data_IF_394637262743
#
_entry.id   IF_394637262743
#
_cell.length_a   1.000
_cell.length_b   1.000
_cell.length_c   1.000
_cell.angle_alpha   90.00
_cell.angle_beta   90.00
_cell.angle_gamma   90.00
#
_symmetry.space_group_name_H-M   'P 1'
#
loop_
_entity.id
_entity.type
_entity.pdbx_description
1 polymer ?
#
# COMPACT_ATOMS: atom_id res chain seq x y z
N UNK A 1 27.36 39.51 21.75
CA UNK A 1 27.08 39.35 20.08
C UNK A 1 27.63 38.48 19.35
N UNK A 2 28.95 37.93 19.52
CA UNK A 2 29.31 37.07 18.78
C UNK A 2 28.54 36.02 18.30
N UNK A 3 28.13 35.41 19.52
CA UNK A 3 27.40 33.88 19.53
C UNK A 3 26.06 34.37 19.08
N UNK A 4 25.36 34.77 18.62
CA UNK A 4 24.67 35.17 18.06
C UNK A 4 24.67 35.08 16.76
N UNK A 5 26.03 36.16 16.14
CA UNK A 5 25.85 35.07 14.65
C UNK A 5 26.19 34.31 14.07
N UNK A 6 27.37 33.59 15.22
CA UNK A 6 27.56 31.91 15.16
C UNK A 6 25.70 30.94 15.18
N UNK A 7 25.16 31.53 15.73
CA UNK A 7 23.42 30.71 15.66
C UNK A 7 22.55 31.02 14.36
N UNK A 8 23.03 32.60 14.13
CA UNK A 8 22.04 32.45 12.75
C UNK A 8 22.85 31.97 11.57
N UNK A 9 24.35 32.02 11.39
CA UNK A 9 24.94 31.53 10.52
C UNK A 9 24.79 29.89 10.46
N UNK A 10 24.57 29.33 11.51
CA UNK A 10 23.87 27.80 11.95
C UNK A 10 22.93 27.58 11.22
N UNK A 11 21.79 28.38 11.25
CA UNK A 11 20.47 28.49 11.16
C UNK A 11 20.37 28.63 9.16
N UNK A 12 21.48 29.85 8.80
CA UNK A 12 21.36 29.64 7.11
C UNK A 12 21.73 28.60 6.58
N UNK A 13 22.87 28.24 7.50
CA UNK A 13 23.63 26.49 7.02
C UNK A 13 22.49 25.64 6.99
N UNK A 14 22.03 25.11 8.09
CA UNK A 14 20.57 24.34 7.95
C UNK A 14 19.56 24.59 7.48
N UNK A 15 19.13 25.56 6.63
CA UNK A 15 18.47 26.13 5.94
C UNK A 15 18.96 25.84 4.55
N UNK A 16 19.94 26.87 4.41
CA UNK A 16 20.53 26.11 3.11
C UNK A 16 20.65 24.99 2.39
N UNK A 17 21.25 23.78 3.30
CA UNK A 17 21.34 22.30 3.32
C UNK A 17 20.34 21.82 2.83
N UNK A 18 19.06 22.07 3.58
CA UNK A 18 17.44 21.66 3.14
C UNK A 18 17.29 22.07 2.13
N UNK A 19 17.36 23.32 1.39
CA UNK A 19 16.65 23.84 0.01
C UNK A 19 18.07 23.25 -0.93
N UNK A 20 19.47 23.01 -0.85
CA UNK A 20 20.11 22.54 -1.67
C UNK A 20 19.86 20.85 -2.20
N UNK A 21 19.83 20.41 -1.02
CA UNK A 21 18.91 18.90 -1.21
C UNK A 21 17.79 18.60 -1.66
N UNK A 22 16.65 19.32 -0.95
CA UNK A 22 15.46 19.25 -1.44
C UNK A 22 14.93 20.14 -2.68
N UNK A 23 15.91 20.60 -3.14
CA UNK A 23 14.92 21.42 -4.13
C UNK A 23 14.59 20.87 -5.00
N UNK A 24 14.32 19.88 -5.55
CA UNK A 24 12.94 18.84 -6.37
C UNK A 24 11.94 18.80 -6.00
N UNK A 25 11.72 18.75 -4.67
CA UNK A 25 10.57 18.58 -3.74
C UNK A 25 10.27 19.77 -3.57
N UNK A 26 9.39 20.63 -3.69
CA UNK A 26 9.38 21.49 -2.59
C UNK A 26 8.40 21.94 -1.69
N UNK A 27 7.38 20.61 -1.71
CA UNK A 27 6.72 19.97 -0.47
C UNK A 27 7.35 19.82 0.64
N UNK A 28 8.21 18.69 0.37
CA UNK A 28 9.56 17.88 1.57
C UNK A 28 10.47 18.97 1.79
N UNK A 29 10.75 20.28 0.87
CA UNK A 29 12.03 21.00 2.03
C UNK A 29 10.77 22.15 2.54
N UNK A 30 9.84 22.62 2.10
CA UNK A 30 8.70 23.37 3.42
C UNK A 30 8.58 22.40 4.80
N UNK A 31 8.05 21.41 4.53
CA UNK A 31 7.78 20.26 5.75
C UNK A 31 9.35 20.14 6.60
N UNK A 32 10.09 19.90 5.91
CA UNK A 32 11.77 20.12 6.45
C UNK A 32 11.94 21.51 7.58
N UNK A 33 11.89 22.70 6.59
CA UNK A 33 12.28 24.06 7.03
C UNK A 33 10.96 24.08 7.75
N UNK A 34 9.69 23.69 8.12
CA UNK A 34 8.96 24.44 9.31
C UNK A 34 9.31 23.40 10.33
N UNK A 35 9.85 21.91 10.18
CA UNK A 35 10.21 21.16 11.69
C UNK A 35 11.38 21.73 12.07
N UNK A 36 12.36 22.01 11.22
CA UNK A 36 13.41 22.97 11.37
C UNK A 36 13.42 23.87 12.16
N UNK A 37 12.44 25.11 11.78
CA UNK A 37 12.01 25.96 12.29
C UNK A 37 11.46 26.00 13.48
N UNK A 38 10.71 25.03 14.00
CA UNK A 38 9.83 25.07 15.60
C UNK A 38 11.08 24.02 16.44
N UNK A 39 11.97 22.99 15.59
CA UNK A 39 13.03 22.50 16.60
C UNK A 39 14.16 22.63 15.60
N UNK A 40 15.27 23.89 16.15
CA UNK A 40 16.33 23.96 15.44
C UNK A 40 17.45 22.82 15.40
N UNK A 41 17.59 22.49 16.66
CA UNK A 41 18.49 21.50 16.85
C UNK A 41 18.13 19.93 16.40
N UNK A 42 17.51 19.78 17.15
CA UNK A 42 16.62 18.36 16.79
C UNK A 42 15.87 18.25 14.72
N UNK A 43 15.21 19.21 14.70
CA UNK A 43 14.59 19.23 13.27
C UNK A 43 15.99 18.70 12.40
N UNK A 44 17.22 19.60 12.64
CA UNK A 44 18.43 19.18 11.47
C UNK A 44 18.93 17.83 11.67
N UNK A 45 18.97 17.66 13.10
CA UNK A 45 19.67 15.64 13.57
C UNK A 45 18.26 15.07 12.50
N UNK A 46 17.01 15.28 12.72
CA UNK A 46 15.95 14.53 12.33
C UNK A 46 16.36 14.32 10.97
N UNK A 47 16.36 15.86 9.93
CA UNK A 47 16.29 16.07 8.11
C UNK A 47 17.67 14.62 8.17
N UNK A 48 18.65 14.90 8.90
CA UNK A 48 20.53 14.21 8.15
C UNK A 48 20.01 12.95 8.58
N UNK A 49 18.86 12.30 9.59
CA UNK A 49 18.72 10.92 9.54
C UNK A 49 17.29 10.12 8.42
N UNK A 50 16.55 10.99 8.34
CA UNK A 50 15.45 10.70 7.76
C UNK A 50 15.05 10.97 6.31
N UNK A 51 15.89 12.38 6.04
CA UNK A 51 15.23 13.00 4.15
C UNK A 51 16.24 12.32 3.65
N UNK A 52 17.34 11.87 3.29
CA UNK A 52 17.95 11.59 2.39
C UNK A 52 17.80 10.14 1.37
N UNK A 53 16.66 10.91 0.59
CA UNK A 53 16.23 9.71 -0.49
C UNK A 53 16.77 9.90 -1.92
N UNK A 54 17.47 10.77 -2.49
CA UNK A 54 17.76 10.24 -3.73
C UNK A 54 18.68 9.58 -4.25
N UNK A 55 20.45 9.32 -3.69
CA UNK A 55 21.07 8.57 -3.90
C UNK A 55 21.19 7.17 -3.75
N UNK A 56 20.06 6.74 -3.01
CA UNK A 56 19.77 5.70 -1.80
C UNK A 56 18.64 4.89 -3.08
N UNK A 57 17.66 5.36 -3.86
CA UNK A 57 16.87 4.70 -4.37
C UNK A 57 17.30 4.30 -5.95
N UNK A 58 18.64 4.75 -6.16
CA UNK A 58 19.50 4.14 -7.24
C UNK A 58 20.30 2.77 -6.98
N UNK A 59 20.88 2.77 -5.92
CA UNK A 59 21.45 1.72 -5.08
C UNK A 59 20.51 0.68 -4.94
N UNK A 60 19.38 0.55 -4.77
CA UNK A 60 18.54 -0.04 -4.26
C UNK A 60 17.93 -0.81 -5.51
N UNK A 61 17.58 -0.09 -6.54
CA UNK A 61 17.27 -0.03 -7.94
C UNK A 61 18.67 -1.26 -8.43
N UNK A 62 19.26 -1.47 -7.96
CA UNK A 62 20.31 -1.86 -8.79
C UNK A 62 20.62 -3.42 -8.28
N UNK A 63 19.62 -3.70 -6.72
CA UNK A 63 19.68 -4.53 -6.46
C UNK A 63 17.91 -5.66 -6.44
N UNK A 64 16.95 -5.10 -7.03
CA UNK A 64 15.93 -5.42 -7.07
C UNK A 64 15.59 -6.26 -8.07
N UNK A 65 16.07 -5.31 -9.44
CA UNK A 65 15.58 -5.81 -11.15
C UNK A 65 15.88 -7.23 -10.87
N UNK A 66 17.16 -8.11 -10.78
CA UNK A 66 17.86 -9.13 -10.90
C UNK A 66 17.11 -10.38 -10.86
N UNK A 67 16.31 -10.44 -10.13
CA UNK A 67 15.64 -12.13 -9.77
C UNK A 67 14.41 -11.74 -11.07
N UNK A 68 13.36 -11.12 -10.92
CA UNK A 68 12.93 -10.99 -12.15
C UNK A 68 13.36 -11.44 -13.53
N UNK A 69 14.30 -10.70 -13.71
CA UNK A 69 14.44 -11.53 -14.95
C UNK A 69 15.23 -12.02 -15.71
N UNK A 70 15.49 -12.87 -14.33
CA UNK A 70 16.53 -14.31 -14.47
C UNK A 70 15.00 -15.58 -15.03
N UNK A 71 13.84 -15.31 -14.13
CA UNK A 71 12.52 -15.83 -13.76
C UNK A 71 11.55 -15.57 -15.04
N UNK A 72 11.72 -14.57 -15.61
CA UNK A 72 10.40 -14.15 -16.82
C UNK A 72 10.35 -14.97 -17.83
N UNK A 73 11.45 -15.14 -18.53
CA UNK A 73 11.00 -15.60 -19.56
C UNK A 73 10.32 -17.20 -19.78
N UNK A 74 10.52 -18.17 -18.60
CA UNK A 74 9.78 -18.85 -17.97
C UNK A 74 8.36 -18.29 -17.35
N UNK A 75 7.98 -17.61 -16.68
CA UNK A 75 7.01 -17.43 -16.15
C UNK A 75 5.85 -16.32 -17.13
N UNK A 76 6.33 -15.97 -18.69
CA UNK A 76 5.74 -15.48 -19.31
C UNK A 76 5.17 -16.46 -20.56
N UNK A 77 5.94 -18.04 -20.96
CA UNK A 77 5.22 -19.30 -21.57
C UNK A 77 4.17 -20.01 -20.67
N UNK A 78 4.64 -19.54 -19.22
CA UNK A 78 3.43 -20.35 -18.11
C UNK A 78 1.94 -19.52 -18.12
N UNK A 79 2.18 -18.13 -18.11
CA UNK A 79 1.28 -17.31 -17.95
C UNK A 79 0.25 -16.85 -19.52
N UNK A 80 -0.92 -17.14 -19.43
CA UNK A 80 -2.07 -16.25 -20.32
C UNK A 80 -1.50 -14.62 -19.95
N UNK A 81 -0.92 -14.17 -20.65
CA UNK A 81 -0.50 -12.71 -20.82
C UNK A 81 -1.11 -12.16 -21.77
N UNK A 82 -2.06 -10.75 -21.21
CA UNK A 82 -2.78 -9.95 -22.32
C UNK A 82 -2.28 -8.29 -22.64
N UNK A 83 -1.46 -8.91 -23.64
CA UNK A 83 -0.11 -8.19 -24.61
C UNK A 83 -1.15 -6.94 -25.19
N UNK A 84 -2.31 -6.84 -25.56
CA UNK A 84 -3.23 -6.34 -26.61
C UNK A 84 -4.15 -5.99 -25.98
N UNK A 85 -4.67 -4.77 -26.36
CA UNK A 85 -6.10 -4.27 -25.85
C UNK A 85 -7.50 -4.98 -26.23
N UNK A 86 -7.31 -5.48 -27.66
CA UNK A 86 -8.33 -6.52 -28.12
C UNK A 86 -8.44 -8.01 -27.40
N UNK A 87 -7.67 -7.97 -26.40
CA UNK A 87 -7.61 -9.50 -25.93
C UNK A 87 -8.33 -8.73 -24.51
N UNK A 88 -8.44 -7.73 -24.22
CA UNK A 88 -9.78 -7.39 -22.58
C UNK A 88 -10.60 -8.00 -22.26
N UNK A 89 -10.95 -8.53 -21.42
CA UNK A 89 -12.61 -8.89 -21.65
C UNK A 89 -13.52 -8.21 -21.43
N UNK A 90 -12.75 -6.70 -20.92
CA UNK A 90 -13.72 -5.82 -20.76
C UNK A 90 -13.98 -4.48 -21.83
N UNK A 91 -15.10 -4.45 -22.50
CA UNK A 91 -15.28 -3.27 -23.21
C UNK A 91 -15.15 -1.93 -23.18
N UNK A 92 -14.97 -1.39 -21.60
CA UNK A 92 -14.83 -0.16 -21.69
C UNK A 92 -13.11 0.13 -21.93
N UNK A 93 -12.55 -0.81 -21.79
CA UNK A 93 -11.17 -0.66 -22.45
C UNK A 93 -10.91 -0.33 -24.11
N UNK A 94 -11.86 -0.13 -24.89
CA UNK A 94 -12.39 0.08 -26.12
C UNK A 94 -11.69 1.92 -26.02
N UNK A 95 -10.73 2.52 -26.84
CA UNK A 95 -10.20 3.88 -27.13
C UNK A 95 -9.69 4.13 -25.32
N UNK A 96 -9.67 3.25 -24.76
CA UNK A 96 -8.19 3.65 -23.92
C UNK A 96 -7.02 3.26 -23.95
N UNK A 97 -6.24 3.30 -24.87
CA UNK A 97 -4.99 3.10 -25.83
C UNK A 97 -3.83 3.67 -24.38
N UNK A 98 -4.10 4.75 -24.31
CA UNK A 98 -3.37 5.11 -23.38
C UNK A 98 -3.23 4.74 -22.06
N UNK A 99 -4.45 4.53 -21.18
CA UNK A 99 -4.65 3.91 -20.14
C UNK A 99 -3.86 2.35 -20.11
N UNK A 100 -4.39 1.78 -21.09
CA UNK A 100 -3.87 -0.16 -21.44
C UNK A 100 -2.02 0.50 -21.56
N UNK A 101 -1.63 1.40 -22.36
CA UNK A 101 0.01 1.16 -22.75
C UNK A 101 0.39 1.89 -21.43
N UNK A 102 0.58 2.67 -20.56
CA UNK A 102 0.21 2.84 -19.18
C UNK A 102 0.68 1.77 -18.26
N UNK A 103 -0.38 0.91 -18.19
CA UNK A 103 -0.75 -0.07 -17.37
C UNK A 103 0.18 -1.24 -17.80
N UNK A 104 0.93 -1.45 -19.06
CA UNK A 104 1.50 -2.44 -19.52
C UNK A 104 3.17 -1.78 -19.27
N UNK A 105 3.43 -0.66 -19.42
CA UNK A 105 4.79 -0.51 -19.35
C UNK A 105 5.43 0.47 -18.33
N UNK A 106 4.55 0.83 -17.66
CA UNK A 106 4.88 1.29 -16.04
C UNK A 106 5.23 0.10 -14.71
N UNK A 107 4.70 -1.10 -15.19
CA UNK A 107 5.24 -2.22 -14.69
C UNK A 107 5.95 -3.13 -15.00
N UNK A 108 6.59 -4.30 -14.59
CA UNK A 108 6.90 -5.33 -14.88
C UNK A 108 6.58 -6.54 -14.78
N UNK A 109 5.44 -6.22 -14.45
CA UNK A 109 4.22 -6.99 -13.99
C UNK A 109 3.11 -7.11 -15.12
N UNK A 110 2.80 -8.00 -15.68
CA UNK A 110 2.09 -8.00 -17.23
C UNK A 110 0.44 -7.95 -16.33
N UNK A 111 -0.59 -8.19 -17.28
CA UNK A 111 -2.08 -8.25 -17.41
C UNK A 111 -2.23 -9.80 -17.00
N UNK A 112 -2.29 -10.24 -16.37
CA UNK A 112 -2.52 -12.16 -16.44
C UNK A 112 -3.75 -12.43 -16.88
N UNK A 113 -4.46 -13.23 -17.77
CA UNK A 113 -5.57 -13.71 -17.73
C UNK A 113 -6.28 -15.00 -16.94
N UNK A 114 -5.67 -15.86 -16.30
CA UNK A 114 -6.16 -17.28 -15.98
C UNK A 114 -6.36 -17.08 -14.23
N UNK A 115 -7.19 -16.20 -14.29
CA UNK A 115 -7.53 -15.81 -12.45
C UNK A 115 -8.56 -16.21 -12.14
N UNK A 116 -8.53 -16.14 -10.59
CA UNK A 116 -9.98 -16.20 -9.99
C UNK A 116 -9.83 -15.57 -9.01
N UNK A 117 -10.47 -14.71 -8.48
CA UNK A 117 -10.54 -13.61 -7.40
C UNK A 117 -11.81 -13.46 -6.46
N UNK A 118 -11.48 -13.85 -5.11
CA UNK A 118 -12.35 -13.48 -4.43
C UNK A 118 -12.38 -12.27 -2.84
N UNK A 119 -13.16 -12.05 -3.06
CA UNK A 119 -13.07 -10.47 -1.84
C UNK A 119 -13.62 -10.88 -0.79
N UNK A 120 -12.47 -10.23 0.33
CA UNK A 120 -12.76 -10.51 1.98
C UNK A 120 -12.95 -9.27 2.41
N UNK A 121 -14.10 -8.98 3.09
CA UNK A 121 -14.36 -7.32 3.80
C UNK A 121 -14.26 -7.66 4.71
N UNK A 122 -13.60 -8.55 5.82
CA UNK A 122 -13.31 -8.42 7.09
C UNK A 122 -12.02 -9.10 8.02
N UNK A 123 -11.52 -9.04 9.34
CA UNK A 123 -10.36 -10.03 9.42
C UNK A 123 -11.17 -11.32 9.65
N UNK A 124 -11.91 -11.22 9.81
CA UNK A 124 -12.38 -12.66 10.42
C UNK A 124 -12.27 -13.41 9.01
N UNK A 125 -13.41 -13.30 8.11
CA UNK A 125 -13.56 -14.09 7.11
C UNK A 125 -11.67 -14.15 6.10
N UNK A 126 -10.81 -13.32 6.11
CA UNK A 126 -9.81 -13.19 6.20
C UNK A 126 -8.83 -14.01 6.52
N UNK A 127 -8.81 -14.01 7.99
CA UNK A 127 -7.71 -15.13 8.43
C UNK A 127 -8.16 -16.35 8.25
N UNK A 128 -9.38 -16.23 8.22
CA UNK A 128 -10.06 -17.70 8.15
C UNK A 128 -9.70 -18.08 6.75
N UNK A 129 -9.82 -17.55 6.01
CA UNK A 129 -9.29 -18.12 4.83
C UNK A 129 -7.67 -18.30 4.17
N UNK A 130 -7.14 -17.20 5.17
CA UNK A 130 -5.69 -17.63 4.95
C UNK A 130 -5.17 -18.67 5.90
N UNK A 131 -5.23 -19.05 6.52
CA UNK A 131 -5.44 -19.95 7.37
C UNK A 131 -5.59 -21.22 7.08
N UNK A 132 -6.83 -21.72 6.07
CA UNK A 132 -7.37 -22.89 5.86
C UNK A 132 -6.57 -22.90 4.37
N UNK A 133 -6.16 -22.00 3.79
CA UNK A 133 -5.68 -21.75 2.85
C UNK A 133 -3.94 -22.96 2.87
N UNK A 134 -3.40 -22.28 4.24
CA UNK A 134 -1.82 -22.68 4.95
C UNK A 134 -1.88 -23.96 5.15
N UNK A 135 -2.92 -24.39 5.67
CA UNK A 135 -3.46 -25.52 6.32
C UNK A 135 -3.35 -26.95 5.39
N UNK A 136 -3.88 -26.41 4.43
CA UNK A 136 -3.78 -27.06 2.99
C UNK A 136 -2.83 -27.24 1.93
N UNK A 137 -1.39 -26.28 2.45
CA UNK A 137 0.05 -26.21 1.55
C UNK A 137 0.53 -27.58 1.61
N UNK A 138 1.45 -27.84 0.38
CA UNK A 138 2.20 -28.98 0.54
C UNK A 138 3.65 -28.79 0.03
N UNK A 139 4.14 -27.48 -0.11
CA UNK A 139 5.63 -27.44 -0.68
C UNK A 139 5.94 -26.09 -0.29
N UNK A 140 5.31 -25.02 -0.14
CA UNK A 140 5.79 -23.74 0.47
C UNK A 140 4.95 -22.73 1.15
N UNK A 141 4.96 -21.75 2.16
CA UNK A 141 3.93 -21.13 2.54
C UNK A 141 5.13 -19.53 2.40
N UNK A 142 4.46 -18.68 1.68
CA UNK A 142 5.67 -17.50 1.80
C UNK A 142 5.00 -16.29 2.29
N UNK A 143 5.17 -15.55 3.38
CA UNK A 143 4.27 -14.38 4.09
C UNK A 143 4.85 -13.39 4.31
N UNK A 144 4.37 -12.42 4.36
CA UNK A 144 4.77 -10.91 4.22
C UNK A 144 3.87 -9.91 5.07
N UNK A 145 4.30 -9.62 6.54
CA UNK A 145 3.32 -7.98 6.53
C UNK A 145 3.95 -7.23 7.31
N UNK A 146 3.41 -6.11 7.44
CA UNK A 146 3.72 -4.68 7.79
C UNK A 146 4.03 -5.05 9.59
N UNK A 147 2.71 -5.48 10.21
CA UNK A 147 2.65 -5.81 11.51
C UNK A 147 2.32 -7.17 11.50
N UNK A 148 3.08 -7.77 12.58
CA UNK A 148 2.76 -9.06 13.11
C UNK A 148 2.66 -8.96 14.63
N UNK A 149 1.55 -9.07 15.38
CA UNK A 149 1.67 -9.33 17.24
C UNK A 149 1.73 -10.64 17.18
N UNK A 150 1.90 -10.75 18.52
CA UNK A 150 2.32 -11.89 19.26
C UNK A 150 0.82 -12.00 20.42
N UNK A 151 -0.21 -11.98 19.40
CA UNK A 151 -1.61 -11.80 20.37
C UNK A 151 -2.47 -13.41 19.84
N UNK A 152 -3.77 -13.39 19.97
CA UNK A 152 -4.61 -14.23 20.17
C UNK A 152 -4.17 -15.17 18.45
N UNK A 153 -4.73 -14.03 17.10
CA UNK A 153 -4.71 -14.44 15.75
C UNK A 153 -2.83 -14.85 15.55
N UNK A 154 -2.24 -13.92 15.88
CA UNK A 154 -1.00 -14.05 15.72
C UNK A 154 -0.32 -15.69 15.80
N UNK A 155 -0.71 -16.15 17.31
CA UNK A 155 -0.43 -17.39 17.67
C UNK A 155 -0.76 -18.77 16.54
N UNK A 156 -2.28 -17.85 16.50
CA UNK A 156 -2.47 -18.86 15.55
C UNK A 156 -2.18 -19.30 14.02
N UNK A 157 -2.04 -18.27 13.31
CA UNK A 157 -0.77 -18.28 12.24
C UNK A 157 0.19 -19.05 12.52
N UNK A 158 0.93 -18.74 13.72
CA UNK A 158 2.75 -18.97 14.52
C UNK A 158 2.61 -21.20 14.12
N UNK A 159 1.16 -21.35 14.92
CA UNK A 159 1.16 -22.82 15.11
C UNK A 159 0.66 -23.32 13.80
N UNK A 160 0.34 -22.75 12.65
CA UNK A 160 0.06 -23.18 11.32
C UNK A 160 1.29 -23.66 11.08
N UNK A 161 2.18 -22.49 11.01
CA UNK A 161 3.56 -22.24 9.83
C UNK A 161 4.46 -23.53 10.72
N UNK A 162 4.41 -23.53 11.91
CA UNK A 162 5.63 -24.52 12.70
C UNK A 162 4.97 -26.01 12.27
N UNK A 163 3.53 -26.19 12.53
CA UNK A 163 2.82 -27.74 12.18
C UNK A 163 3.28 -28.10 10.18
N UNK A 164 3.01 -27.03 9.52
CA UNK A 164 3.31 -26.81 8.06
C UNK A 164 5.08 -27.14 7.96
N UNK A 165 5.61 -26.66 8.73
CA UNK A 165 7.23 -27.12 8.51
C UNK A 165 7.69 -28.83 8.89
N UNK A 166 6.71 -29.07 9.94
CA UNK A 166 6.91 -30.19 10.68
C UNK A 166 6.38 -31.63 9.53
N UNK A 167 5.59 -31.17 8.89
CA UNK A 167 5.08 -31.99 7.52
C UNK A 167 5.78 -31.87 6.32
N UNK A 168 7.11 -31.16 6.40
CA UNK A 168 8.22 -31.09 5.18
C UNK A 168 7.51 -29.81 4.65
N UNK A 169 6.94 -28.52 4.51
CA UNK A 169 6.55 -27.43 4.20
C UNK A 169 7.33 -26.51 4.37
N UNK A 170 7.94 -25.86 3.22
CA UNK A 170 9.14 -24.31 3.51
C UNK A 170 8.46 -23.65 4.11
N UNK A 171 8.67 -22.91 5.02
CA UNK A 171 7.81 -21.47 5.43
C UNK A 171 9.14 -20.33 5.71
N UNK A 172 8.51 -19.38 5.16
CA UNK A 172 9.21 -18.33 5.25
C UNK A 172 8.65 -16.79 5.86
N UNK A 173 8.74 -16.18 6.49
CA UNK A 173 8.00 -14.75 6.96
C UNK A 173 9.41 -13.82 6.53
N UNK A 174 8.79 -12.85 6.39
CA UNK A 174 8.78 -11.73 6.56
C UNK A 174 8.30 -10.43 7.42
N UNK A 175 8.74 -9.66 8.33
CA UNK A 175 7.50 -8.45 9.01
C UNK A 175 8.71 -7.55 8.94
N UNK A 176 8.38 -6.01 8.38
CA UNK A 176 9.09 -5.27 9.12
C UNK A 176 9.04 -4.63 9.98
N UNK A 177 10.77 -4.58 10.03
CA UNK A 177 11.36 -4.50 11.31
C UNK A 177 10.65 -3.22 12.20
N UNK A 178 10.46 -1.55 11.23
CA UNK A 178 9.26 -0.80 12.26
C UNK A 178 7.90 -1.13 12.72
N UNK A 179 7.24 -1.87 11.74
CA UNK A 179 5.95 -2.20 12.18
C UNK A 179 5.77 -2.93 12.91
N UNK A 180 6.56 -4.08 12.98
CA UNK A 180 6.40 -5.70 14.17
C UNK A 180 7.79 -4.93 15.10
N UNK A 181 8.13 -3.80 15.29
CA UNK A 181 9.25 -3.68 16.91
C UNK A 181 8.81 -4.08 18.08
N UNK A 182 7.38 -3.86 18.21
CA UNK A 182 6.85 -5.20 19.41
C UNK A 182 6.51 -6.29 19.00
N UNK A 183 6.99 -7.06 18.23
CA UNK A 183 6.96 -8.64 18.24
C UNK A 183 8.03 -8.79 19.22
N UNK A 184 7.60 -9.76 19.88
CA UNK A 184 8.66 -9.96 21.52
C UNK A 184 9.90 -11.14 20.51
N UNK A 185 10.69 -10.90 20.75
CA UNK A 185 12.11 -11.87 20.74
C UNK A 185 11.64 -13.46 20.84
N UNK A 186 11.38 -13.73 22.32
CA UNK A 186 10.58 -14.75 21.84
C UNK A 186 9.96 -15.98 21.10
N UNK A 187 8.62 -14.88 20.87
CA UNK A 187 8.15 -15.46 19.82
C UNK A 187 8.78 -15.62 18.89
N UNK A 188 9.35 -14.70 18.21
CA UNK A 188 10.62 -15.09 16.89
C UNK A 188 11.89 -16.10 16.89
N UNK A 189 11.71 -16.13 18.37
CA UNK A 189 12.92 -17.92 18.41
C UNK A 189 12.34 -18.72 18.54
N UNK A 190 10.45 -18.48 19.07
CA UNK A 190 10.02 -20.22 18.87
C UNK A 190 9.62 -20.57 17.50
N UNK A 191 8.94 -19.59 16.87
CA UNK A 191 9.33 -19.93 14.94
C UNK A 191 10.61 -20.56 14.18
N UNK A 192 11.88 -19.96 14.89
CA UNK A 192 12.82 -20.37 14.02
C UNK A 192 13.43 -21.41 14.74
N UNK A 193 13.31 -21.99 16.09
CA UNK A 193 12.96 -22.98 16.44
C UNK A 193 12.72 -24.35 15.74
N UNK A 194 11.29 -23.67 15.63
CA UNK A 194 9.99 -24.67 14.68
C UNK A 194 10.84 -24.77 13.11
N UNK A 195 11.79 -24.18 12.97
CA UNK A 195 11.95 -24.31 11.54
C UNK A 195 11.21 -23.21 10.38
N UNK A 196 10.65 -22.39 11.23
CA UNK A 196 10.33 -21.35 10.16
C UNK A 196 11.41 -20.48 9.61
N UNK A 197 11.53 -19.86 8.33
CA UNK A 197 12.66 -19.32 8.21
C UNK A 197 11.77 -17.77 8.38
N UNK A 198 12.83 -16.77 9.48
CA UNK A 198 12.13 -15.36 9.62
C UNK A 198 12.84 -14.41 9.66
N UNK A 199 12.73 -13.31 8.95
CA UNK A 199 13.45 -11.82 8.29
C UNK A 199 12.55 -10.92 9.09
N UNK A 200 13.82 -9.61 8.82
CA UNK A 200 12.98 -9.15 9.20
C UNK A 200 13.74 -7.81 8.05
N UNK A 201 12.52 -7.01 7.37
CA UNK A 201 12.90 -5.83 6.74
C UNK A 201 13.07 -4.63 7.11
N UNK A 202 14.44 -3.97 6.59
CA UNK A 202 15.29 -2.89 7.20
C UNK A 202 14.81 -3.07 8.81
N UNK A 203 15.26 -3.59 9.91
CA UNK A 203 15.30 -3.51 11.05
C UNK A 203 15.80 -1.74 11.69
N UNK A 204 15.10 -1.55 12.96
CA UNK A 204 15.21 -0.19 13.15
C UNK A 204 16.80 0.24 13.31
N UNK A 205 17.50 -0.52 13.79
CA UNK A 205 19.29 0.09 13.76
C UNK A 205 19.61 -0.39 12.37
N UNK A 206 19.62 -1.53 11.69
CA UNK A 206 19.85 -1.32 10.04
C UNK A 206 19.71 0.12 9.50
N UNK A 207 18.16 0.23 9.44
CA UNK A 207 17.47 1.62 9.46
C UNK A 207 17.79 2.69 9.61
N UNK A 208 18.13 3.12 10.96
CA UNK A 208 18.81 4.18 11.49
C UNK A 208 20.20 4.57 10.45
N UNK A 209 21.37 3.75 10.95
CA UNK A 209 22.24 3.66 10.51
C UNK A 209 22.55 3.83 9.03
N UNK A 210 21.56 3.21 8.46
CA UNK A 210 21.50 3.46 6.70
C UNK A 210 21.01 4.36 6.42
N UNK A 211 19.87 5.19 7.21
CA UNK A 211 19.39 6.24 7.23
C UNK A 211 18.03 6.02 6.09
N UNK A 212 17.00 4.69 5.93
CA UNK A 212 16.36 4.07 5.67
C UNK A 212 15.25 3.87 6.57
N UNK A 213 15.15 4.81 7.14
CA UNK A 213 13.25 4.96 8.19
C UNK A 213 12.75 4.83 7.46
N UNK A 214 12.58 5.96 6.48
CA UNK A 214 11.07 6.48 5.38
C UNK A 214 10.99 5.25 4.46
N UNK A 215 11.55 4.06 4.11
CA UNK A 215 11.37 3.07 3.19
C UNK A 215 10.85 1.77 4.30
N UNK A 216 9.70 1.81 4.39
CA UNK A 216 9.10 0.48 5.09
C UNK A 216 8.16 -0.61 4.29
N UNK A 217 8.23 -1.99 4.34
CA UNK A 217 7.66 -2.22 3.74
C UNK A 217 6.33 -2.87 3.88
N UNK A 218 4.80 -2.38 3.32
CA UNK A 218 4.42 -2.29 3.58
C UNK A 218 3.11 -3.17 2.65
N UNK A 219 3.60 -3.78 2.39
CA UNK A 219 3.02 -5.29 1.55
C UNK A 219 2.43 -6.52 2.38
N UNK A 220 1.37 -6.96 2.54
CA UNK A 220 1.11 -7.92 3.27
C UNK A 220 0.37 -8.64 2.38
N UNK A 221 1.51 -10.00 1.80
CA UNK A 221 0.92 -11.18 0.72
C UNK A 221 1.32 -12.27 1.53
N UNK A 222 0.37 -13.21 1.13
CA UNK A 222 0.39 -14.50 1.61
C UNK A 222 0.50 -15.23 0.02
N UNK A 223 1.78 -15.96 0.19
CA UNK A 223 1.64 -17.25 -0.99
C UNK A 223 1.40 -18.54 -0.52
N UNK A 224 0.73 -19.17 -0.90
CA UNK A 224 0.64 -20.75 -1.05
C UNK A 224 1.17 -21.72 -1.71
N UNK A 225 2.17 -22.74 -2.13
CA UNK A 225 2.76 -23.29 -3.05
C UNK A 225 2.82 -22.51 -4.76
N UNK A 226 2.65 -21.25 -4.22
CA UNK A 226 2.34 -20.50 -5.78
C UNK A 226 1.09 -20.54 -6.44
N UNK A 227 0.02 -21.03 -5.55
CA UNK A 227 -0.95 -20.96 -6.80
C UNK A 227 -2.29 -20.86 -6.08
N UNK A 228 -2.34 -20.33 -4.43
CA UNK A 228 -3.28 -19.02 -3.94
C UNK A 228 -2.41 -18.43 -3.21
N UNK A 229 -2.80 -16.55 -3.40
CA UNK A 229 -1.95 -15.67 -3.36
C UNK A 229 -3.30 -14.95 -2.39
N UNK A 230 -2.77 -14.13 -1.19
CA UNK A 230 -3.91 -13.02 -0.75
C UNK A 230 -2.94 -11.59 -0.90
N UNK A 231 -3.48 -11.13 -0.69
CA UNK A 231 -3.14 -9.11 -0.87
C UNK A 231 -4.02 -8.30 0.02
N UNK A 232 -3.71 -7.33 0.28
CA UNK A 232 -4.90 -6.33 0.81
C UNK A 232 -4.53 -5.30 1.93
N UNK A 233 -5.27 -4.63 2.32
CA UNK A 233 -5.13 -4.11 3.83
C UNK A 233 -4.52 -4.36 5.35
N UNK A 234 -4.91 -5.79 5.52
CA UNK A 234 -5.00 -6.31 6.81
C UNK A 234 -3.94 -6.54 7.09
N UNK A 235 -3.42 -6.50 8.34
CA UNK A 235 -1.80 -6.65 8.63
C UNK A 235 -2.30 -7.87 10.22
N UNK A 236 -1.56 -8.80 10.50
CA UNK A 236 -1.67 -10.05 11.56
C UNK A 236 -1.78 -9.65 13.07
N UNK A 237 -2.80 -9.20 13.44
CA UNK A 237 -3.35 -8.89 14.97
C UNK A 237 -4.45 -9.04 15.69
N UNK A 238 -5.09 -8.95 16.47
CA UNK A 238 -6.80 -9.24 17.21
C UNK A 238 -7.38 -7.69 16.64
N UNK A 239 -6.35 -6.84 16.75
CA UNK A 239 -7.36 -5.54 16.41
C UNK A 239 -8.25 -5.73 14.90
N UNK A 240 -7.84 -6.52 14.20
CA UNK A 240 -8.28 -6.48 12.96
C UNK A 240 -9.38 -7.14 12.77
N UNK A 241 -9.33 -8.39 13.85
CA UNK A 241 -10.58 -9.17 14.28
C UNK A 241 -11.76 -8.11 15.10
N UNK A 242 -11.54 -6.89 15.37
CA UNK A 242 -12.20 -5.79 15.91
C UNK A 242 -12.32 -6.14 17.70
N UNK A 243 -11.23 -6.37 17.82
CA UNK A 243 -10.85 -6.73 19.26
C UNK A 243 -9.95 -5.66 19.93
N UNK A 244 -10.03 -4.41 19.55
CA UNK A 244 -9.46 -3.20 19.83
C UNK A 244 -10.68 -2.68 20.54
N UNK A 245 -10.57 -2.06 21.86
CA UNK A 245 -11.70 -1.26 22.70
C UNK A 245 -11.79 0.17 22.19
N UNK A 246 -11.21 0.57 20.78
CA UNK A 246 -11.34 2.13 20.87
C UNK A 246 -11.58 2.08 19.57
N UNK A 247 -11.30 1.35 18.87
CA UNK A 247 -11.22 1.22 17.24
C UNK A 247 -12.66 0.37 16.78
N UNK A 248 -12.98 -0.16 17.25
CA UNK A 248 -13.66 -1.47 17.15
C UNK A 248 -14.16 -2.36 15.99
N UNK A 249 -15.12 -2.82 15.59
CA UNK A 249 -15.03 -3.08 14.23
C UNK A 249 -13.87 -2.84 12.95
N UNK A 250 -13.32 -3.20 12.37
CA UNK A 250 -12.16 -3.00 11.38
C UNK A 250 -12.28 -3.60 10.09
N UNK A 251 -12.91 -2.52 8.99
CA UNK A 251 -13.38 -2.84 7.70
C UNK A 251 -12.24 -2.32 7.21
N UNK A 252 -12.03 -3.81 6.66
CA UNK A 252 -10.42 -3.70 5.75
C UNK A 252 -10.83 -4.86 4.24
N UNK A 253 -10.28 -4.33 3.31
CA UNK A 253 -10.57 -5.43 2.14
C UNK A 253 -9.39 -6.21 1.54
N UNK A 254 -9.50 -7.59 1.42
CA UNK A 254 -8.54 -8.20 1.06
C UNK A 254 -9.04 -9.22 -0.39
N UNK A 255 -7.62 -9.43 -1.40
CA UNK A 255 -8.36 -10.13 -2.31
C UNK A 255 -7.63 -11.74 -2.06
N UNK A 256 -8.45 -13.21 -1.61
CA UNK A 256 -7.44 -14.08 -2.43
C UNK A 256 -8.11 -14.02 -3.89
N UNK A 257 -6.50 -14.46 -4.25
CA UNK A 257 -6.76 -14.94 -6.05
C UNK A 257 -5.82 -16.65 -6.43
N UNK A 258 -6.64 -16.97 -7.18
CA UNK A 258 -6.00 -17.91 -7.85
C UNK A 258 -5.72 -18.09 -8.96
N UNK A 259 -4.12 -18.19 -9.58
CA UNK A 259 -3.91 -18.37 -10.88
C UNK A 259 -2.86 -17.43 -10.94
N UNK A 260 -2.91 -17.01 -12.55
CA UNK A 260 -1.47 -16.79 -13.07
C UNK A 260 -0.69 -15.28 -12.17
N UNK A 261 -1.51 -14.19 -11.57
CA UNK A 261 -1.72 -13.45 -10.89
C UNK A 261 -0.35 -13.64 -9.52
N UNK A 262 -0.72 -15.03 -9.01
CA UNK A 262 0.10 -15.24 -7.87
C UNK A 262 1.63 -15.43 -8.18
N UNK A 263 2.00 -15.71 -9.09
CA UNK A 263 3.56 -15.59 -9.88
C UNK A 263 3.48 -14.37 -9.67
N UNK A 264 3.34 -13.28 -9.59
CA UNK A 264 3.96 -11.93 -9.49
C UNK A 264 3.42 -11.25 -8.08
N UNK A 265 2.66 -11.98 -7.15
CA UNK A 265 2.97 -11.75 -5.87
C UNK A 265 3.97 -13.26 -5.32
N UNK A 266 4.54 -13.65 -5.54
CA UNK A 266 5.44 -14.57 -5.14
C UNK A 266 6.99 -14.07 -5.71
N UNK A 267 7.17 -13.31 -7.09
CA UNK A 267 8.15 -12.53 -7.56
C UNK A 267 8.25 -11.40 -6.63
N UNK A 268 7.32 -10.35 -6.15
CA UNK A 268 7.21 -9.89 -5.09
C UNK A 268 7.75 -10.10 -3.95
N UNK A 269 7.38 -11.43 -2.91
CA UNK A 269 7.71 -11.16 -2.28
C UNK A 269 9.23 -11.70 -2.33
N UNK A 270 10.14 -12.62 -3.26
CA UNK A 270 11.28 -12.98 -3.56
C UNK A 270 12.13 -12.03 -3.81
N UNK A 271 11.37 -10.70 -3.99
CA UNK A 271 12.52 -9.92 -4.42
C UNK A 271 12.25 -9.01 -2.68
N UNK A 272 11.77 -8.97 -1.88
CA UNK A 272 11.53 -8.19 -0.57
C UNK A 272 12.04 -9.12 0.11
N UNK A 273 12.27 -10.72 0.26
CA UNK A 273 13.09 -11.87 0.90
C UNK A 273 14.58 -11.55 0.62
N UNK A 274 15.28 -11.46 -0.63
CA UNK A 274 16.07 -10.94 -0.96
C UNK A 274 16.81 -9.92 -0.41
N UNK A 275 15.72 -8.61 -0.27
CA UNK A 275 16.05 -7.54 0.06
C UNK A 275 16.48 -7.49 1.83
N UNK A 276 15.59 -8.20 2.54
CA UNK A 276 15.51 -8.78 4.04
C UNK A 276 16.60 -9.70 4.40
N UNK A 277 17.29 -10.65 3.98
CA UNK A 277 17.85 -11.54 3.98
C UNK A 277 18.89 -12.05 3.32
N UNK A 278 19.48 -11.14 2.49
CA UNK A 278 20.78 -11.28 1.47
C UNK A 278 20.19 -12.42 0.44
N UNK A 279 19.24 -13.57 0.94
CA UNK A 279 19.39 -14.62 -0.13
C UNK A 279 18.96 -15.04 -1.34
N UNK A 280 19.51 -15.24 -2.26
CA UNK A 280 18.49 -15.07 -3.86
C UNK A 280 18.38 -17.08 -3.74
N UNK A 281 16.73 -16.51 -4.15
CA UNK A 281 16.15 -18.09 -3.97
C UNK A 281 15.49 -18.01 -5.88
N UNK A 282 16.04 -18.83 -6.44
CA UNK A 282 15.60 -19.18 -7.85
C UNK A 282 15.50 -20.88 -8.08
N UNK A 283 14.25 -20.90 -7.40
CA UNK A 283 13.83 -22.68 -7.27
C UNK A 283 12.54 -22.55 -8.61
N UNK A 284 12.24 -23.01 -9.40
CA UNK A 284 11.39 -23.35 -10.52
C UNK A 284 10.15 -23.90 -9.96
N UNK A 285 10.06 -24.85 -8.76
CA UNK A 285 9.26 -25.63 -8.22
C UNK A 285 8.21 -24.47 -7.30
N UNK A 286 8.87 -22.80 -7.38
CA UNK A 286 7.84 -21.81 -6.82
C UNK A 286 7.09 -21.57 -7.70
N UNK A 287 6.56 -22.08 -8.72
CA UNK A 287 5.90 -21.21 -9.98
C UNK A 287 5.28 -22.96 -10.65
N UNK A 288 4.10 -23.24 -10.05
CA UNK A 288 3.74 -24.56 -10.31
C UNK A 288 3.33 -24.18 -11.91
N UNK A 289 2.75 -25.10 -12.59
CA UNK A 289 1.52 -24.80 -13.79
C UNK A 289 0.91 -24.54 -13.51
N UNK A 290 -0.24 -23.55 -13.97
CA UNK A 290 -1.85 -22.81 -13.73
C UNK A 290 -3.02 -24.01 -14.15
N UNK A 291 -4.25 -24.44 -13.64
CA UNK A 291 -4.88 -25.48 -14.29
C UNK A 291 -5.92 -24.42 -13.90
N UNK A 292 -6.10 -23.22 -14.49
CA UNK A 292 -7.86 -22.12 -14.24
C UNK A 292 -8.55 -22.56 -14.77
N UNK A 293 -9.67 -22.57 -13.62
CA UNK A 293 -11.19 -22.28 -14.10
C UNK A 293 -11.77 -20.99 -14.12
N UNK A 294 -10.89 -20.26 -13.80
CA UNK A 294 -11.24 -18.63 -13.94
C UNK A 294 -10.30 -18.09 -15.12
N UNK A 295 -11.39 -17.30 -15.82
CA UNK A 295 -10.82 -16.52 -16.69
C UNK A 295 -10.29 -14.83 -16.53
N UNK A 296 -10.53 -14.33 -15.33
CA UNK A 296 -10.72 -13.15 -15.07
C UNK A 296 -9.23 -12.35 -15.44
N UNK A 297 -9.17 -11.32 -15.81
CA UNK A 297 -7.85 -9.95 -16.16
C UNK A 297 -7.35 -9.77 -14.66
N UNK A 298 -6.41 -9.62 -14.26
CA UNK A 298 -5.66 -9.33 -13.27
C UNK A 298 -4.52 -8.98 -13.33
N UNK A 299 -3.83 -7.43 -12.58
CA UNK A 299 -2.20 -7.24 -12.37
C UNK A 299 -1.90 -6.75 -11.02
N UNK A 300 -0.98 -7.56 -10.79
CA UNK A 300 -0.57 -6.97 -9.76
C UNK A 300 0.58 -5.99 -9.83
N UNK A 301 0.11 -4.89 -9.27
CA UNK A 301 0.97 -3.40 -9.67
C UNK A 301 1.99 -3.67 -8.10
N UNK A 302 3.01 -3.27 -8.46
CA UNK A 302 3.66 -2.90 -7.16
C UNK A 302 4.68 -1.71 -7.49
N UNK A 303 4.89 -0.68 -5.85
CA UNK A 303 5.61 0.35 -6.48
C UNK A 303 6.26 0.39 -5.09
N UNK A 304 7.34 1.19 -5.25
CA UNK A 304 8.43 1.46 -4.30
C UNK A 304 9.84 2.50 -4.83
N UNK A 305 10.43 2.54 -3.81
CA UNK A 305 11.67 3.26 -3.80
C UNK A 305 13.24 2.49 -4.58
N UNK A 306 12.96 1.58 -4.77
CA UNK A 306 13.52 0.96 -5.94
C UNK A 306 13.36 0.48 -7.30
N UNK A 307 12.28 0.86 -7.55
CA UNK A 307 11.42 0.71 -8.94
C UNK A 307 11.71 2.54 -9.81
N UNK A 308 11.87 2.48 -10.94
CA UNK A 308 11.82 3.39 -11.66
C UNK A 308 11.05 4.16 -11.82
N UNK A 309 9.75 3.75 -11.93
CA UNK A 309 8.13 5.08 -11.70
C UNK A 309 7.51 4.75 -10.34
N UNK A 310 6.82 5.53 -10.19
CA UNK A 310 5.87 5.78 -9.21
C UNK A 310 4.66 5.29 -9.09
N UNK A 311 4.59 3.60 -9.53
CA UNK A 311 3.74 2.88 -10.48
C UNK A 311 2.01 3.27 -10.18
N UNK A 312 2.28 3.02 -9.02
CA UNK A 312 0.57 3.14 -8.22
C UNK A 312 0.42 4.37 -8.35
N UNK A 313 0.58 5.66 -7.96
CA UNK A 313 0.58 7.03 -8.22
C UNK A 313 0.01 7.68 -9.27
N UNK A 314 0.83 7.01 -10.88
CA UNK A 314 0.29 7.14 -11.75
C UNK A 314 -0.35 6.24 -12.68
N UNK A 315 -0.41 5.23 -12.30
CA UNK A 315 -1.90 4.32 -12.45
C UNK A 315 -2.84 4.75 -11.66
N UNK A 316 -3.40 5.46 -10.49
CA UNK A 316 -4.41 6.24 -10.19
C UNK A 316 -4.56 7.48 -10.64
N UNK A 317 -3.75 8.08 -11.10
CA UNK A 317 -3.55 9.61 -11.88
C UNK A 317 -4.35 9.21 -13.35
N UNK A 318 -3.41 8.32 -14.17
CA UNK A 318 -4.03 7.99 -15.50
C UNK A 318 -6.00 7.03 -15.28
N UNK A 319 -6.17 6.35 -14.22
CA UNK A 319 -7.52 5.94 -14.25
C UNK A 319 -8.53 6.64 -13.71
N UNK A 320 -8.13 7.89 -13.08
CA UNK A 320 -8.89 8.92 -12.51
C UNK A 320 -9.32 10.12 -14.05
N UNK A 321 -7.71 10.30 -14.48
CA UNK A 321 -8.11 11.09 -15.88
C UNK A 321 -8.61 10.90 -17.00
N UNK A 322 -9.07 9.59 -17.32
CA UNK A 322 -10.16 8.85 -18.31
C UNK A 322 -11.66 8.43 -17.54
N UNK A 323 -11.64 8.76 -16.49
CA UNK A 323 -13.13 8.25 -15.52
C UNK A 323 -14.03 9.06 -16.50
N UNK A 324 -15.28 8.36 -16.81
CA UNK A 324 -16.20 8.89 -18.08
C UNK A 324 -17.65 9.07 -17.00
N UNK A 325 -18.01 8.24 -15.82
CA UNK A 325 -19.06 8.38 -15.10
C UNK A 325 -19.19 8.25 -13.68
N UNK A 326 -17.81 7.50 -12.84
CA UNK A 326 -17.77 7.61 -11.62
C UNK A 326 -16.24 7.11 -11.16
N UNK A 327 -16.32 7.83 -10.06
CA UNK A 327 -14.63 7.41 -9.35
C UNK A 327 -15.32 7.54 -7.63
N UNK A 328 -14.57 5.88 -7.27
CA UNK A 328 -15.49 5.72 -5.70
C UNK A 328 -14.00 5.14 -5.24
N UNK A 329 -13.89 5.72 -4.51
CA UNK A 329 -12.62 5.37 -3.25
C UNK A 329 -12.69 4.78 -1.85
N UNK A 330 -12.35 4.43 -1.08
CA UNK A 330 -12.14 4.14 0.38
C UNK A 330 -10.44 4.15 0.55
N UNK A 331 -10.01 4.71 1.37
CA UNK A 331 -8.79 4.47 1.98
C UNK A 331 -9.20 5.59 3.73
N UNK A 332 -7.80 4.93 4.34
CA UNK A 332 -8.24 5.53 5.66
C UNK A 332 -7.41 6.81 5.85
N UNK A 333 -6.42 6.83 4.66
CA UNK A 333 -5.74 8.36 4.80
C UNK A 333 -6.02 9.19 3.21
N UNK A 334 -6.38 9.95 3.41
CA UNK A 334 -6.66 10.90 1.86
C UNK A 334 -5.55 12.37 2.04
N UNK A 335 -4.27 12.16 1.48
CA UNK A 335 -3.27 12.88 1.78
C UNK A 335 -3.05 12.91 -0.01
N UNK A 336 -3.26 13.18 -0.97
CA UNK A 336 -3.48 12.55 -2.60
C UNK A 336 -2.15 13.81 -2.85
N UNK A 337 -1.47 13.09 -3.72
CA UNK A 337 -0.50 14.16 -4.47
C UNK A 337 -1.29 15.45 -5.23
N UNK A 338 -0.43 16.40 -5.50
CA UNK A 338 -1.12 17.40 -6.62
C UNK A 338 -1.71 16.80 -7.70
N UNK A 339 -0.97 15.72 -8.18
CA UNK A 339 -1.05 14.69 -9.53
C UNK A 339 -2.49 14.76 -9.25
N UNK A 340 -2.81 13.45 -8.80
CA UNK A 340 -4.32 12.71 -8.32
C UNK A 340 -5.15 13.89 -7.66
N UNK A 341 -4.64 14.95 -6.67
CA UNK A 341 -5.40 15.53 -6.35
C UNK A 341 -6.26 16.37 -7.86
N UNK A 342 -5.60 17.07 -8.05
CA UNK A 342 -6.05 17.98 -9.19
C UNK A 342 -6.57 17.12 -10.55
N UNK A 343 -6.44 15.53 -10.66
CA UNK A 343 -6.97 14.50 -11.76
C UNK A 343 -8.73 14.40 -10.72
N UNK A 344 -8.87 14.04 -9.42
CA UNK A 344 -10.23 14.02 -9.00
C UNK A 344 -11.03 15.75 -8.88
N UNK A 345 -10.21 16.20 -8.51
CA UNK A 345 -10.99 17.88 -9.23
C UNK A 345 -11.74 17.90 -10.74
N UNK A 346 -10.72 17.83 -11.20
CA UNK A 346 -11.02 18.33 -12.64
C UNK A 346 -12.50 16.96 -13.40
N UNK A 347 -12.28 15.63 -12.59
CA UNK A 347 -13.00 14.68 -12.72
C UNK A 347 -14.45 15.35 -12.57
N UNK A 348 -14.17 15.71 -11.28
CA UNK A 348 -15.59 16.33 -10.43
C UNK A 348 -16.23 17.72 -11.15
N UNK A 349 -15.18 18.58 -11.34
CA UNK A 349 -15.74 19.21 -12.15
C UNK A 349 -16.32 18.79 -13.69
N UNK A 350 -16.02 18.11 -14.17
CA UNK A 350 -16.39 17.73 -15.43
C UNK A 350 -17.38 17.01 -15.49
N UNK A 351 -18.16 16.76 -14.28
CA UNK A 351 -18.97 15.91 -14.46
C UNK A 351 -19.34 14.59 -13.78
N UNK A 352 -18.26 14.20 -13.48
CA UNK A 352 -18.17 12.44 -13.33
C UNK A 352 -18.42 12.28 -11.29
N UNK A 353 -19.04 11.82 -11.56
CA UNK A 353 -19.16 11.71 -9.97
C UNK A 353 -18.40 10.83 -9.02
N UNK A 354 -17.52 11.83 -8.14
CA UNK A 354 -16.85 11.17 -6.99
C UNK A 354 -17.50 11.30 -5.95
N UNK A 355 -16.98 9.99 -5.15
CA UNK A 355 -17.34 9.53 -4.14
C UNK A 355 -16.36 9.08 -2.87
N UNK A 356 -15.97 9.97 -1.80
CA UNK A 356 -15.15 8.80 -0.73
C UNK A 356 -15.42 9.05 0.07
N UNK A 357 -15.23 7.53 0.88
CA UNK A 357 -15.12 7.06 2.33
C UNK A 357 -14.06 7.20 2.70
N UNK A 358 -13.97 7.87 4.06
CA UNK A 358 -12.96 8.21 4.75
C UNK A 358 -13.19 7.69 6.36
N UNK A 359 -12.12 7.38 7.26
CA UNK A 359 -13.09 7.41 8.59
C UNK A 359 -12.81 8.46 9.43
N UNK A 360 -14.35 8.16 10.21
CA UNK A 360 -15.20 8.66 11.00
C UNK A 360 -13.62 9.02 13.00
N UNK A 361 -13.36 7.89 12.80
CA UNK A 361 -12.71 7.57 13.79
C UNK A 361 -10.97 7.36 13.14
N UNK A 362 -10.09 7.44 13.48
CA UNK A 362 -8.16 7.47 13.00
C UNK A 362 -7.94 6.97 13.99
N UNK A 363 -7.10 6.55 14.08
CA UNK A 363 -5.53 5.81 14.70
C UNK A 363 -4.57 7.14 15.01
N UNK A 364 -4.84 7.67 14.07
CA UNK A 364 -3.65 8.84 14.14
C UNK A 364 -4.39 10.49 13.75
N UNK A 365 -4.23 11.27 14.92
CA UNK A 365 -4.65 12.35 14.85
C UNK A 365 -4.50 13.41 14.14
N UNK A 366 -2.62 13.43 13.66
CA UNK A 366 -2.37 14.04 12.83
C UNK A 366 -2.40 14.13 11.24
N UNK A 367 -2.74 12.64 11.03
CA UNK A 367 -2.89 12.16 9.99
C UNK A 367 -4.68 12.69 9.68
N UNK A 368 -5.12 12.18 10.75
CA UNK A 368 -6.18 12.98 10.34
C UNK A 368 -7.33 14.45 10.01
N UNK A 369 -6.36 15.28 10.36
CA UNK A 369 -6.02 16.47 10.73
C UNK A 369 -5.62 17.00 9.14
N UNK A 370 -4.69 16.17 8.64
CA UNK A 370 -4.01 16.30 7.11
C UNK A 370 -5.02 16.05 6.31
N UNK A 371 -5.98 14.98 6.34
CA UNK A 371 -6.82 14.22 5.22
C UNK A 371 -7.74 15.37 5.37
N UNK A 372 -8.07 15.74 6.36
CA UNK A 372 -9.51 16.77 6.11
C UNK A 372 -9.06 17.96 5.96
N UNK A 373 -7.78 18.57 5.91
CA UNK A 373 -7.16 19.56 5.01
C UNK A 373 -7.43 19.95 3.19
N UNK A 374 -7.63 18.70 2.96
CA UNK A 374 -8.24 18.71 1.14
C UNK A 374 -9.28 18.30 1.29
N UNK A 375 -10.55 18.23 2.12
CA UNK A 375 -11.52 17.55 2.05
C UNK A 375 -12.59 19.18 1.51
N UNK A 376 -12.43 19.99 2.19
CA UNK A 376 -12.92 21.28 2.11
C UNK A 376 -13.29 21.99 0.55
N UNK A 377 -12.24 21.64 0.02
CA UNK A 377 -11.83 22.76 -1.68
C UNK A 377 -12.42 21.38 -3.02
N UNK A 378 -12.38 20.34 -2.65
CA UNK A 378 -12.68 19.10 -2.83
C UNK A 378 -14.43 19.05 -3.13
N UNK A 379 -14.86 19.51 -1.83
CA UNK A 379 -16.14 19.68 -1.64
C UNK A 379 -16.97 20.25 -2.45
N UNK A 380 -16.41 21.23 -2.44
CA UNK A 380 -16.56 23.07 -3.47
C UNK A 380 -16.72 22.24 -4.81
N UNK A 381 -15.92 21.77 -4.79
CA UNK A 381 -15.99 21.16 -6.65
C UNK A 381 -16.73 19.89 -7.40
N UNK A 382 -17.68 19.29 -6.38
CA UNK A 382 -18.44 18.45 -6.19
C UNK A 382 -18.02 17.04 -5.85
N UNK A 383 -17.32 16.89 -5.01
CA UNK A 383 -16.58 15.62 -4.56
C UNK A 383 -17.38 15.61 -3.34
N UNK A 384 -17.71 13.75 -3.27
CA UNK A 384 -18.61 13.77 -1.68
C UNK A 384 -17.84 12.87 -1.04
N UNK A 385 -17.70 13.62 -0.02
CA UNK A 385 -16.98 12.73 1.26
C UNK A 385 -17.80 12.01 2.41
N UNK A 386 -17.74 11.14 2.08
CA UNK A 386 -18.81 10.24 3.37
C UNK A 386 -17.50 9.18 4.87
N UNK A 387 -17.82 9.64 5.67
CA UNK A 387 -17.07 9.42 7.42
C UNK A 387 -17.89 8.06 7.41
N UNK A 388 -17.16 7.07 7.60
CA UNK A 388 -17.42 5.53 7.94
C UNK A 388 -17.51 5.91 9.78
N UNK A 389 -18.95 5.04 10.23
CA UNK A 389 -19.15 5.28 11.60
C UNK A 389 -19.00 3.90 12.44
N UNK A 390 -19.03 2.89 12.39
CA UNK A 390 -19.44 1.64 12.65
C UNK A 390 -18.42 1.29 13.18
N UNK A 391 -17.03 1.90 12.78
CA UNK A 391 -15.60 1.91 13.11
C UNK A 391 -14.66 2.39 12.64
N UNK A 392 -13.52 1.65 12.62
CA UNK A 392 -12.29 2.27 11.74
C UNK A 392 -12.60 1.28 10.24
N UNK A 393 -12.82 2.40 9.58
CA UNK A 393 -12.54 1.94 8.18
C UNK A 393 -10.96 2.27 7.32
N UNK A 394 -10.24 0.98 7.34
CA UNK A 394 -8.76 0.74 6.36
C UNK A 394 -8.71 -0.13 5.49
N UNK A 395 -9.56 0.25 4.32
CA UNK A 395 -9.66 -0.75 3.20
C UNK A 395 -9.25 0.50 1.96
N UNK A 396 -8.39 0.37 1.43
CA UNK A 396 -7.75 0.64 0.27
C UNK A 396 -8.11 0.48 -1.33
N UNK A 397 -9.49 0.84 -1.68
CA UNK A 397 -10.34 0.54 -2.52
C UNK A 397 -10.42 1.88 -3.83
N UNK A 398 -9.75 1.57 -5.00
CA UNK A 398 -10.83 2.31 -6.15
C UNK A 398 -11.45 1.59 -7.08
N UNK A 399 -12.32 2.21 -7.62
CA UNK A 399 -13.20 2.11 -8.65
C UNK A 399 -13.29 3.15 -9.32
N UNK A 400 -13.24 2.78 -10.86
CA UNK A 400 -13.26 3.94 -12.03
C UNK A 400 -13.79 3.36 -13.02
N UNK A 401 -15.25 4.15 -12.69
CA UNK A 401 -16.51 3.37 -14.15
C UNK A 401 -17.05 1.74 -13.80
N UNK A 402 -16.72 1.28 -15.04
CA UNK A 402 -16.98 -0.20 -15.24
C UNK A 402 -15.67 -0.71 -15.79
N UNK A 403 -14.45 0.43 -15.35
CA UNK A 403 -13.04 0.12 -15.92
C UNK A 403 -12.31 -0.44 -15.23
N UNK A 404 -12.04 -0.53 -14.37
CA UNK A 404 -11.61 -0.95 -13.39
C UNK A 404 -11.62 -1.01 -11.96
N UNK A 405 -10.86 -2.12 -11.12
CA UNK A 405 -11.28 -1.34 -9.53
C UNK A 405 -9.72 -1.69 -9.02
N UNK A 406 -9.47 -1.59 -8.17
CA UNK A 406 -8.34 -1.89 -7.21
C UNK A 406 -8.29 -2.10 -5.59
N UNK A 407 -7.27 -3.34 -5.18
CA UNK A 407 -7.60 -3.80 -4.10
C UNK A 407 -6.01 -3.52 -3.44
N UNK A 408 -5.33 -3.22 -2.50
CA UNK A 408 -4.17 -3.15 -2.13
C UNK A 408 -4.03 -2.98 -0.77
N UNK A 409 -2.20 -2.52 -0.96
CA UNK A 409 -1.75 -2.02 0.74
C UNK A 409 -1.59 -0.18 0.99
N UNK A 410 -1.39 0.17 -0.66
CA UNK A 410 -1.66 1.32 -0.57
C UNK A 410 -2.40 2.68 -0.84
N UNK A 411 -2.74 3.43 0.83
CA UNK A 411 -2.82 4.66 0.70
C UNK A 411 -3.42 5.38 -0.60
N UNK A 412 -4.65 6.69 -0.16
CA UNK A 412 -4.35 7.66 -1.08
C UNK A 412 -3.38 8.59 -0.52
N UNK A 413 -1.99 8.41 -0.16
CA UNK A 413 -1.24 8.93 0.33
C UNK A 413 0.28 9.37 -0.10
N UNK A 414 0.75 10.70 0.17
CA UNK A 414 1.98 10.62 -0.63
C UNK A 414 3.28 9.67 -0.44
N UNK A 415 2.91 8.69 1.29
CA UNK A 415 3.94 8.24 1.54
C UNK A 415 3.82 6.51 0.77
N UNK A 416 3.08 6.75 1.02
CA UNK A 416 2.19 5.22 -0.20
C UNK A 416 2.70 5.10 -1.11
N UNK A 417 2.37 6.63 -2.22
CA UNK A 417 3.11 6.90 -3.57
C UNK A 417 4.26 6.51 -3.43
N UNK A 418 4.96 7.68 -2.77
CA UNK A 418 6.94 7.26 -2.88
C UNK A 418 7.79 7.07 -1.92
N UNK A 419 7.08 6.43 -0.85
CA UNK A 419 8.01 6.09 0.21
C UNK A 419 8.28 4.73 0.59
N UNK A 420 6.70 3.85 0.40
CA UNK A 420 6.82 2.85 1.07
C UNK A 420 6.67 1.78 -0.17
N UNK A 421 7.44 0.34 0.15
CA UNK A 421 6.76 -0.70 -0.83
C UNK A 421 5.57 -1.00 -0.27
N UNK A 422 5.31 -1.21 -1.71
CA UNK A 422 3.37 -1.34 -1.71
C UNK A 422 2.80 -2.15 -2.83
N UNK A 423 1.65 -2.57 -2.86
CA UNK A 423 1.17 -3.09 -3.99
C UNK A 423 -0.20 -2.80 -3.97
N UNK A 424 -0.87 -3.24 -5.12
CA UNK A 424 -2.25 -2.70 -5.55
C UNK A 424 -2.56 -4.07 -6.79
N UNK A 425 -3.48 -5.05 -6.11
CA UNK A 425 -4.29 -5.81 -7.98
C UNK A 425 -5.00 -4.81 -7.94
N UNK A 426 -5.12 -5.16 -9.49
CA UNK A 426 -6.12 -4.48 -10.44
C UNK A 426 -7.06 -5.65 -10.83
N UNK A 427 -8.22 -5.06 -10.84
CA UNK A 427 -9.48 -6.29 -11.05
C UNK A 427 -9.75 -5.52 -13.11
N UNK A 428 -10.27 -5.97 -13.85
CA UNK A 428 -10.68 -5.26 -14.89
C UNK A 428 -12.04 -6.53 -15.42
N UNK A 429 -12.26 -6.94 -15.03
CA UNK A 429 -13.45 -7.83 -15.10
C UNK A 429 -14.63 -7.34 -14.25
N UNK A 430 -16.18 -7.69 -14.99
CA UNK A 430 -17.23 -7.16 -14.68
C UNK A 430 -17.74 -7.31 -13.20
N UNK A 431 -17.20 -8.66 -12.53
CA UNK A 431 -18.11 -9.33 -11.42
C UNK A 431 -17.26 -8.97 -10.30
N UNK A 432 -15.70 -8.75 -10.65
CA UNK A 432 -15.15 -8.26 -9.32
C UNK A 432 -15.04 -6.99 -9.17
N UNK A 433 -15.51 -6.01 -10.27
CA UNK A 433 -15.86 -4.48 -9.89
C UNK A 433 -17.02 -4.66 -9.64
N UNK A 434 -18.02 -5.25 -9.76
CA UNK A 434 -19.48 -5.15 -9.45
C UNK A 434 -19.95 -5.40 -7.72
N UNK A 435 -18.96 -6.67 -8.03
CA UNK A 435 -18.48 -7.39 -6.17
C UNK A 435 -18.05 -5.90 -5.15
N UNK A 436 -16.62 -4.85 -5.74
CA UNK A 436 -16.67 -3.64 -4.55
C UNK A 436 -17.58 -2.97 -4.94
N UNK A 437 -18.33 -2.90 -5.57
CA UNK A 437 -19.08 -1.67 -5.93
C UNK A 437 -20.39 -2.20 -5.14
N UNK A 438 -20.69 -2.96 -4.43
CA UNK A 438 -21.81 -3.74 -3.68
C UNK A 438 -21.07 -3.53 -2.28
N UNK A 439 -20.03 -3.85 -1.80
CA UNK A 439 -19.09 -3.18 -0.74
C UNK A 439 -18.91 -1.77 -0.22
N UNK A 440 -18.95 -1.69 -1.52
CA UNK A 440 -18.90 0.31 -1.32
C UNK A 440 -20.28 1.17 -0.78
N UNK A 441 -21.28 0.29 -1.70
CA UNK A 441 -22.28 1.10 -1.22
C UNK A 441 -23.28 0.75 0.33
N UNK A 442 -22.31 -0.93 0.62
CA UNK A 442 -22.66 -1.47 2.09
C UNK A 442 -22.33 -0.42 3.05
N UNK A 443 -20.71 0.06 3.08
CA UNK A 443 -19.92 1.25 3.33
C UNK A 443 -20.85 2.36 4.10
N UNK A 444 -21.37 2.81 2.72
CA UNK A 444 -22.34 3.77 2.36
C UNK A 444 -23.46 4.45 3.03
N UNK A 445 -24.05 3.03 3.93
CA UNK A 445 -25.47 2.51 4.67
C UNK A 445 -24.92 3.29 6.38
N UNK A 446 -23.26 2.84 5.98
CA UNK A 446 -22.76 3.10 7.64
C UNK A 446 -21.95 3.94 7.82
N UNK A 447 -21.99 4.67 6.71
CA UNK A 447 -21.29 6.26 6.76
C UNK A 447 -22.15 7.59 6.49
N UNK A 448 -21.47 8.69 7.52
CA UNK A 448 -22.21 10.00 7.09
C UNK A 448 -21.26 11.11 6.06
N UNK A 449 -22.44 11.50 5.13
CA UNK A 449 -21.78 12.40 4.23
C UNK A 449 -21.31 13.54 4.89
N UNK A 450 -20.29 14.28 4.52
CA UNK A 450 -19.67 15.74 5.16
C UNK A 450 -20.25 17.06 4.05
N UNK A 451 -21.13 17.47 5.04
CA UNK A 451 -21.76 18.35 4.22
C UNK A 451 -21.04 19.61 4.17
N UNK A 452 -21.07 20.36 2.87
CA UNK A 452 -20.25 21.49 2.41
C UNK A 452 -20.91 22.55 3.31
N UNK A 453 -21.59 23.22 3.38
CA UNK A 453 -22.27 24.26 4.50
C UNK A 453 -21.86 23.97 6.10
N UNK A 454 -21.77 22.75 6.68
CA UNK A 454 -21.35 22.66 8.13
C UNK A 454 -19.85 22.03 8.15
N UNK A 455 -19.05 21.49 7.01
CA UNK A 455 -17.92 21.43 7.02
C UNK A 455 -17.08 23.03 6.93
N UNK A 456 -17.72 24.10 6.22
CA UNK A 456 -16.77 25.21 6.10
C UNK A 456 -16.89 26.12 7.34
N UNK A 457 -17.81 25.90 8.60
CA UNK A 457 -18.37 26.38 9.67
C UNK A 457 -17.37 26.15 10.64
N UNK A 458 -16.50 25.11 10.37
CA UNK A 458 -15.39 24.60 11.24
C UNK A 458 -14.72 25.98 11.82
N UNK A 459 -14.15 25.35 13.38
CA UNK A 459 -13.56 26.48 14.12
C UNK A 459 -12.19 26.97 13.58
N UNK A 460 -11.85 28.55 13.58
CA UNK A 460 -10.41 29.09 12.73
C UNK A 460 -9.50 28.22 13.49
N UNK A 461 -9.73 27.71 14.95
CA UNK A 461 -8.30 26.92 15.59
C UNK A 461 -8.15 25.56 14.79
N UNK A 462 -9.09 24.82 14.29
CA UNK A 462 -9.32 23.73 13.55
C UNK A 462 -8.69 23.51 12.32
N UNK A 463 -8.78 25.03 11.52
CA UNK A 463 -8.95 24.89 9.90
C UNK A 463 -6.93 25.29 10.25
N UNK A 464 -6.37 26.16 11.76
CA UNK A 464 -5.19 26.31 11.53
C UNK A 464 -4.59 25.02 11.65
N UNK A 465 -5.00 24.37 12.61
CA UNK A 465 -4.85 22.57 12.79
C UNK A 465 -4.46 21.97 11.59
N UNK A 466 -5.25 22.15 10.59
CA UNK A 466 -5.83 21.08 9.40
C UNK A 466 -4.52 21.56 8.66
N UNK A 467 -3.82 22.91 8.55
CA UNK A 467 -3.24 23.73 7.26
C UNK A 467 -1.83 23.40 8.25
N UNK A 468 -1.96 23.31 9.26
CA UNK A 468 -0.19 22.82 10.12
C UNK A 468 0.03 21.11 9.53
N UNK A 469 -1.11 21.05 9.81
CA UNK A 469 -1.13 19.34 9.32
C UNK A 469 -0.60 18.91 8.01
N UNK A 470 -1.19 19.99 7.06
CA UNK A 470 -0.86 19.63 5.29
C UNK A 470 0.42 20.38 5.00
N UNK A 471 1.08 20.94 5.44
CA UNK A 471 2.40 21.46 5.41
C UNK A 471 3.36 19.78 5.79
N UNK A 472 2.93 19.05 6.88
CA UNK A 472 3.89 18.09 6.57
C UNK A 472 3.05 16.69 5.93
N UNK A 473 1.93 16.70 5.05
CA UNK A 473 1.43 15.74 3.88
C UNK A 473 2.85 15.46 3.18
N UNK A 474 3.89 15.63 2.76
CA UNK A 474 5.32 15.09 1.79
C UNK A 474 5.75 14.11 3.19
N UNK A 475 5.93 14.56 4.38
CA UNK A 475 6.10 13.55 4.98
C UNK A 475 5.21 12.14 5.78
N UNK A 476 4.41 12.25 5.77
CA UNK A 476 2.64 11.48 6.24
C UNK A 476 2.71 10.60 5.28
#
# INVERSE_FOLDING_TARGET
MWWLVLILLAFIFQIATILILEFRNPGKALAWMLILFLFPVIGFILYYFVAQDYKKRRKLRNRGSRVFQEVRDRLWQQTVIIDCMDDMNNSEYRHQERLFGLLTHISESPITGCNETKVLTDGERTFAAMLAAMELARDHIHMESYIFRADGIGHQFKNVMIRKVQEGVKVRLICDGLGSYHLKSSFVKELQDGGVEVYFFLPPLIATIDRRVNYRNHRKILVVDGTVGFVGGLNVGDEYLGLDGKLGYWRDTHLQINGDAVYFLQNAFLGDWRLASGQRINDPKLYPEHHCQGNEQVQVLTSGPDQHWDAIQEMCFGAIAVAKRRIWMTTPYFIPDSSVYNAIKTAAVSGVEVKVIIPYESDSRIVKLASLSYVEELLQSGVKFYQYQKGFIHAKVMIVDDLLATVGTANMDMRSFFCNFEMTAILFDKAPISRLCQDFLNDLTESKEIELKTFSRRTRQQKGLELLCRLLSPLL
#
